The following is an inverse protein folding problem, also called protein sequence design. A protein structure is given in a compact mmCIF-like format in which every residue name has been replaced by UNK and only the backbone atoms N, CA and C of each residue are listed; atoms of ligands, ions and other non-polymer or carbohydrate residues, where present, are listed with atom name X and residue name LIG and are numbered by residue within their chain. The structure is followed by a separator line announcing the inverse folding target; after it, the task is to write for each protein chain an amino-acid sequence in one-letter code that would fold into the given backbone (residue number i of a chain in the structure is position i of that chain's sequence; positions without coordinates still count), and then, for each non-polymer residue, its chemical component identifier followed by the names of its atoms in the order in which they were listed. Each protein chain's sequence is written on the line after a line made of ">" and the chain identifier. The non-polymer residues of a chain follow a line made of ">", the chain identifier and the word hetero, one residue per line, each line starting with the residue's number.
data_IF_034178685143
#
_entry.id   IF_034178685143
#
_cell.length_a   1.000
_cell.length_b   1.000
_cell.length_c   1.000
_cell.angle_alpha   90.00
_cell.angle_beta   90.00
_cell.angle_gamma   90.00
#
_symmetry.space_group_name_H-M   'P 1'
#
loop_
_entity.id
_entity.type
_entity.pdbx_description
1 polymer ?
#
# COMPACT_ATOMS: atom_id res chain seq x y z
N UNK A 1 -26.96 9.17 13.59
CA UNK A 1 -25.28 9.56 13.24
C UNK A 1 -25.32 9.17 11.55
N UNK A 2 -25.70 9.86 10.73
CA UNK A 2 -25.76 9.52 9.16
C UNK A 2 -23.73 9.15 9.14
N UNK A 3 -23.43 8.49 7.92
CA UNK A 3 -22.32 8.39 7.58
C UNK A 3 -21.70 9.30 6.91
N UNK A 4 -20.80 9.73 7.01
CA UNK A 4 -19.82 11.19 6.27
C UNK A 4 -20.01 10.52 4.75
N UNK A 5 -20.39 11.69 3.84
CA UNK A 5 -20.16 11.72 2.59
C UNK A 5 -18.91 11.40 1.91
N UNK A 6 -18.90 10.11 0.86
CA UNK A 6 -17.60 9.67 0.12
C UNK A 6 -16.73 10.78 -0.38
N UNK A 7 -16.70 11.65 -0.34
CA UNK A 7 -15.99 12.43 -0.94
C UNK A 7 -14.80 13.26 0.39
N UNK A 8 -15.35 13.41 1.53
CA UNK A 8 -14.47 14.04 2.27
C UNK A 8 -13.06 12.59 2.96
N UNK A 9 -12.04 12.59 1.52
CA UNK A 9 -11.12 12.05 2.05
C UNK A 9 -10.44 12.13 3.35
N UNK A 10 -9.94 13.86 3.61
CA UNK A 10 -9.02 14.51 4.41
C UNK A 10 -9.58 13.94 6.44
N UNK A 11 -11.24 13.81 6.50
CA UNK A 11 -11.25 12.55 7.68
C UNK A 11 -11.07 11.31 7.90
N UNK A 12 -11.03 10.81 6.73
CA UNK A 12 -10.50 9.27 6.26
C UNK A 12 -9.33 9.20 6.58
N UNK A 13 -8.37 10.09 6.32
CA UNK A 13 -7.08 10.29 6.80
C UNK A 13 -6.61 10.34 7.99
N UNK A 14 -7.24 11.40 8.71
CA UNK A 14 -7.29 11.44 10.14
C UNK A 14 -7.68 10.99 11.08
N UNK A 15 -9.16 10.06 10.96
CA UNK A 15 -9.58 8.74 11.26
C UNK A 15 -8.69 7.37 11.16
N UNK A 16 -8.49 7.07 10.22
CA UNK A 16 -7.61 5.95 9.56
C UNK A 16 -6.55 6.10 10.17
N UNK A 17 -5.90 6.92 10.72
CA UNK A 17 -4.47 7.14 12.00
C UNK A 17 -5.14 6.64 13.57
N UNK A 18 -6.25 6.50 13.33
CA UNK A 18 -6.75 5.26 14.60
C UNK A 18 -7.68 3.81 14.29
N UNK A 19 -7.64 3.84 13.48
CA UNK A 19 -8.64 2.13 13.17
C UNK A 19 -7.35 1.53 12.90
N UNK A 20 -6.21 1.34 12.56
CA UNK A 20 -5.43 0.44 12.42
C UNK A 20 -5.13 -0.51 13.74
N UNK A 21 -5.74 -1.03 13.90
CA UNK A 21 -6.31 -1.93 15.34
C UNK A 21 -6.72 -3.27 15.26
N UNK A 22 -7.26 -3.72 14.04
CA UNK A 22 -8.22 -4.91 13.99
C UNK A 22 -7.97 -5.91 12.88
N UNK A 23 -7.05 -5.62 12.21
CA UNK A 23 -6.14 -6.85 11.52
C UNK A 23 -5.00 -7.13 11.76
N UNK A 24 -5.15 -6.90 13.33
CA UNK A 24 -3.53 -7.65 13.85
C UNK A 24 -2.91 -9.17 14.52
N UNK A 25 -4.61 -9.56 14.63
CA UNK A 25 -4.88 -10.66 15.91
C UNK A 25 -4.89 -11.87 15.14
N UNK A 26 -4.47 -12.89 13.76
CA UNK A 26 -4.88 -13.87 13.09
C UNK A 26 -3.77 -14.73 13.09
N UNK A 27 -2.69 -14.40 13.18
CA UNK A 27 -1.46 -15.58 12.95
C UNK A 27 -0.17 -15.63 13.40
N UNK A 28 -0.71 -16.19 14.35
CA UNK A 28 0.30 -16.80 15.39
C UNK A 28 0.88 -18.39 15.33
N UNK A 29 2.11 -18.87 14.89
CA UNK A 29 2.23 -20.29 14.49
C UNK A 29 1.29 -21.61 13.63
N UNK A 30 1.97 -21.91 12.78
CA UNK A 30 2.84 -23.47 12.01
C UNK A 30 4.24 -23.52 12.00
N UNK A 31 4.55 -24.31 12.88
CA UNK A 31 5.65 -25.19 12.88
C UNK A 31 5.39 -26.69 13.46
N UNK A 32 5.77 -27.44 12.72
CA UNK A 32 5.08 -28.75 12.81
C UNK A 32 4.49 -29.89 11.84
N UNK A 33 4.91 -30.69 12.04
CA UNK A 33 4.49 -32.09 10.99
C UNK A 33 3.26 -33.26 11.76
N UNK A 34 2.64 -33.57 10.70
CA UNK A 34 1.98 -34.71 11.05
C UNK A 34 0.46 -34.82 12.17
N UNK A 35 -0.12 -35.73 11.55
CA UNK A 35 -0.70 -36.81 12.52
C UNK A 35 -2.44 -36.58 12.73
N UNK A 36 -3.73 -37.78 12.76
CA UNK A 36 -4.59 -38.01 12.78
C UNK A 36 -5.29 -37.45 14.11
N UNK A 37 -6.65 -36.92 13.91
CA UNK A 37 -7.75 -37.82 15.39
C UNK A 37 -8.25 -36.56 15.84
N UNK A 38 -9.49 -36.28 15.81
CA UNK A 38 -10.48 -35.82 16.41
C UNK A 38 -10.24 -34.83 18.08
N UNK A 39 -10.52 -34.22 18.59
CA UNK A 39 -11.73 -33.92 19.67
C UNK A 39 -11.61 -32.17 19.51
N UNK A 40 -12.78 -31.75 19.70
CA UNK A 40 -13.66 -30.46 20.33
C UNK A 40 -13.15 -30.33 21.37
N UNK A 41 -11.73 -28.97 21.75
CA UNK A 41 -11.94 -28.53 22.93
C UNK A 41 -11.85 -27.28 22.81
N UNK A 42 -12.56 -26.11 24.05
CA UNK A 42 -13.13 -24.81 23.69
C UNK A 42 -12.34 -24.22 24.00
N UNK A 43 -11.88 -23.02 22.92
CA UNK A 43 -10.54 -22.31 23.20
C UNK A 43 -11.06 -21.11 24.03
N UNK A 44 -10.09 -20.54 25.05
CA UNK A 44 -9.98 -19.71 25.96
C UNK A 44 -9.97 -18.57 25.20
N UNK A 45 -10.23 -17.32 25.47
CA UNK A 45 -10.01 -16.02 24.56
C UNK A 45 -8.58 -15.76 24.63
N UNK A 46 -7.23 -15.51 23.93
CA UNK A 46 -6.38 -15.08 23.46
C UNK A 46 -6.16 -14.14 23.93
N UNK A 47 -5.41 -13.68 25.28
CA UNK A 47 -4.50 -12.39 26.20
C UNK A 47 -3.35 -11.74 25.20
N UNK A 48 -3.89 -10.85 24.92
CA UNK A 48 -2.57 -10.24 24.17
C UNK A 48 -1.46 -9.96 25.00
N UNK A 49 -0.33 -10.47 24.90
CA UNK A 49 1.05 -9.93 25.69
C UNK A 49 1.56 -8.36 25.42
N UNK A 50 1.77 -7.81 26.79
CA UNK A 50 1.88 -6.56 27.09
C UNK A 50 3.45 -6.14 26.43
N UNK A 51 4.06 -6.14 24.90
CA UNK A 51 4.97 -6.02 24.49
C UNK A 51 4.03 -4.44 23.75
N UNK A 52 4.68 -3.28 23.99
CA UNK A 52 3.90 -1.67 23.67
C UNK A 52 4.64 -2.15 21.98
N UNK A 53 3.49 -2.10 20.73
CA UNK A 53 3.94 -1.56 19.54
C UNK A 53 4.89 -0.43 19.57
N UNK A 54 5.94 -0.72 19.09
CA UNK A 54 6.55 1.07 18.64
C UNK A 54 5.92 1.65 18.24
N UNK A 55 5.74 3.00 19.04
CA UNK A 55 5.17 4.30 18.74
C UNK A 55 5.59 4.40 17.16
N UNK A 56 4.39 4.87 16.57
CA UNK A 56 4.43 5.44 14.82
C UNK A 56 4.59 6.14 14.62
N UNK A 57 5.99 7.02 15.21
CA UNK A 57 6.58 7.88 15.10
C UNK A 57 8.09 7.93 15.26
N UNK A 58 8.90 8.25 14.36
CA UNK A 58 10.18 8.47 13.77
C UNK A 58 11.01 6.99 13.07
N UNK A 59 10.25 6.81 11.67
CA UNK A 59 11.45 6.68 10.78
C UNK A 59 11.54 7.29 9.67
N UNK A 60 12.34 8.34 9.99
CA UNK A 60 12.87 9.16 9.22
C UNK A 60 13.91 9.23 7.94
N UNK A 61 13.30 8.62 6.54
CA UNK A 61 13.64 8.90 5.66
C UNK A 61 14.08 10.23 4.96
N UNK A 62 14.55 11.82 5.40
CA UNK A 62 15.20 12.68 5.10
C UNK A 62 15.71 12.34 3.75
N UNK A 63 17.34 11.90 4.09
CA UNK A 63 17.99 12.21 2.67
C UNK A 63 18.61 10.63 2.46
N UNK A 64 17.77 9.67 1.81
CA UNK A 64 18.36 8.43 1.40
C UNK A 64 18.60 9.06 -0.32
N UNK A 65 19.57 7.86 -0.48
CA UNK A 65 20.40 8.23 -2.47
C UNK A 65 19.03 7.75 -3.37
N UNK A 66 18.89 8.42 -3.94
CA UNK A 66 17.76 7.86 -5.29
C UNK A 66 17.16 7.21 -5.27
N UNK A 67 18.26 6.04 -5.75
CA UNK A 67 18.28 5.38 -6.02
C UNK A 67 17.47 3.82 -5.39
N UNK A 68 17.84 3.81 -4.05
CA UNK A 68 16.96 2.96 -2.69
C UNK A 68 15.88 2.96 -3.15
N UNK A 69 15.70 4.34 -2.90
CA UNK A 69 13.54 4.43 -2.62
C UNK A 69 13.35 4.09 -4.41
N UNK A 70 13.80 4.66 -5.64
CA UNK A 70 13.39 3.40 -7.18
C UNK A 70 13.01 2.30 -6.43
N UNK A 71 14.47 1.51 -5.98
CA UNK A 71 14.62 0.43 -6.11
C UNK A 71 13.78 -0.28 -5.36
N UNK A 72 13.29 0.44 -4.06
CA UNK A 72 12.25 -0.09 -2.86
C UNK A 72 10.54 0.52 -3.59
N UNK A 73 10.36 1.04 -4.47
CA UNK A 73 8.96 1.20 -5.31
C UNK A 73 8.97 -0.02 -6.55
N UNK A 74 10.02 -0.40 -7.04
CA UNK A 74 10.37 -1.36 -8.21
C UNK A 74 9.06 -2.69 -7.09
N UNK A 75 10.12 -3.02 -6.17
CA UNK A 75 9.95 -3.88 -5.59
C UNK A 75 8.26 -4.14 -4.80
N UNK A 76 8.08 -2.64 -4.17
CA UNK A 76 6.62 -2.59 -3.46
C UNK A 76 5.35 -2.80 -4.59
N UNK A 77 5.57 -2.80 -6.09
CA UNK A 77 4.82 -2.76 -6.63
C UNK A 77 4.26 -3.76 -7.31
N UNK A 78 6.18 -4.79 -7.61
CA UNK A 78 5.55 -6.45 -8.15
C UNK A 78 5.04 -7.17 -6.74
N UNK A 79 5.51 -6.49 -5.14
CA UNK A 79 4.55 -7.58 -4.39
C UNK A 79 2.65 -7.45 -4.76
N UNK A 80 2.55 -5.86 -4.88
CA UNK A 80 1.25 -5.42 -5.01
C UNK A 80 0.33 -5.85 -5.86
N UNK A 81 1.02 -5.85 -6.99
CA UNK A 81 0.75 -7.04 -8.33
C UNK A 81 0.41 -8.50 -8.04
N UNK A 82 1.26 -9.25 -7.10
CA UNK A 82 1.32 -10.41 -6.90
C UNK A 82 0.00 -10.61 -5.54
N UNK A 83 -0.39 -9.61 -4.81
CA UNK A 83 -1.46 -9.82 -3.96
C UNK A 83 -2.76 -9.24 -4.59
N UNK A 84 -2.24 -8.59 -5.56
CA UNK A 84 -3.65 -8.24 -6.29
C UNK A 84 -3.98 -9.36 -7.09
N UNK A 85 -3.69 -9.92 -7.85
CA UNK A 85 -3.79 -11.53 -8.75
C UNK A 85 -3.75 -12.27 -7.09
N UNK A 86 -3.15 -13.26 -6.55
CA UNK A 86 -3.14 -14.31 -5.77
C UNK A 86 -4.18 -13.88 -4.37
N UNK A 87 -4.53 -12.37 -4.04
CA UNK A 87 -5.34 -12.06 -3.12
C UNK A 87 -4.05 -12.33 -1.67
N UNK A 88 -4.67 -12.50 -0.53
CA UNK A 88 -4.48 -12.17 1.33
C UNK A 88 -2.94 -13.93 1.25
N UNK A 89 -3.20 -14.95 0.25
CA UNK A 89 -2.39 -16.26 -0.01
C UNK A 89 -0.87 -15.27 -0.36
N UNK A 90 -0.82 -14.68 -1.35
CA UNK A 90 0.42 -13.96 -1.41
C UNK A 90 1.53 -13.79 -0.26
N UNK A 91 0.53 -12.69 0.68
CA UNK A 91 1.77 -12.38 1.63
C UNK A 91 2.59 -13.23 2.94
N UNK A 92 2.40 -14.61 2.57
CA UNK A 92 3.20 -15.93 2.83
C UNK A 92 4.65 -15.82 2.54
N UNK A 93 4.64 -15.63 0.88
CA UNK A 93 5.28 -15.31 0.20
C UNK A 93 6.13 -14.11 0.05
N UNK A 94 5.18 -12.81 0.58
CA UNK A 94 6.27 -11.69 0.80
C UNK A 94 7.59 -11.50 1.18
N UNK A 95 7.62 -11.94 2.62
CA UNK A 95 8.94 -11.99 3.11
C UNK A 95 10.10 -12.88 2.33
N UNK A 96 9.74 -13.82 1.88
CA UNK A 96 10.82 -14.57 1.35
C UNK A 96 10.93 -13.65 -0.28
N UNK A 97 9.98 -13.12 -1.06
CA UNK A 97 9.97 -12.27 -1.90
C UNK A 97 11.19 -10.93 -1.40
N UNK A 98 10.79 -10.57 -0.60
CA UNK A 98 11.73 -9.43 -0.25
C UNK A 98 13.71 -9.95 -0.23
N UNK A 99 13.25 -10.96 0.53
CA UNK A 99 14.94 -11.33 0.81
C UNK A 99 15.40 -12.20 0.05
N UNK A 100 14.87 -12.89 -1.30
CA UNK A 100 15.38 -13.00 -2.35
C UNK A 100 16.23 -12.04 -3.33
N UNK A 101 15.33 -10.81 -3.06
CA UNK A 101 15.33 -9.46 -4.13
C UNK A 101 16.72 -8.73 -4.51
N UNK A 102 17.71 -9.37 -3.50
CA UNK A 102 19.50 -9.09 -3.15
C UNK A 102 19.47 -7.35 -3.53
N UNK A 103 18.07 -7.07 -2.76
CA UNK A 103 18.28 -5.71 -2.42
C UNK A 103 18.60 -5.34 -0.73
N UNK A 104 19.45 -4.06 -0.64
CA UNK A 104 19.95 -4.49 0.74
C UNK A 104 19.11 -3.79 2.06
N UNK A 105 19.03 -4.20 2.83
CA UNK A 105 18.53 -3.76 4.27
C UNK A 105 17.19 -2.46 4.36
N UNK A 106 17.63 -1.62 3.96
CA UNK A 106 17.30 -0.67 4.42
C UNK A 106 16.24 -0.53 2.85
N UNK A 107 16.43 -0.45 1.58
CA UNK A 107 15.46 -0.88 0.20
C UNK A 107 14.86 -1.85 0.93
N UNK A 108 14.90 -2.89 1.53
CA UNK A 108 13.94 -3.91 1.88
C UNK A 108 12.32 -3.27 2.86
N UNK A 109 13.16 -2.78 3.76
CA UNK A 109 12.60 -1.94 4.72
C UNK A 109 11.26 -1.07 4.32
N UNK A 110 11.92 -0.08 3.66
CA UNK A 110 10.99 0.54 2.66
C UNK A 110 10.16 0.69 1.90
N UNK A 111 10.16 -0.50 0.87
CA UNK A 111 9.43 -1.80 0.13
C UNK A 111 8.44 -2.29 1.03
N UNK A 112 8.65 -3.07 2.36
CA UNK A 112 8.12 -3.90 2.90
C UNK A 112 7.04 -2.53 3.76
N UNK A 113 7.50 -1.24 3.80
CA UNK A 113 6.27 -0.71 5.00
C UNK A 113 5.84 0.12 3.76
N UNK A 114 6.01 0.45 2.45
CA UNK A 114 4.98 1.08 1.45
C UNK A 114 4.20 0.11 0.90
N UNK A 115 4.14 -1.30 0.67
CA UNK A 115 3.51 -2.55 0.53
C UNK A 115 2.48 -2.60 1.67
N UNK A 116 2.76 -2.77 2.75
CA UNK A 116 1.95 -2.53 3.39
C UNK A 116 1.19 -1.50 3.77
N UNK A 117 1.62 -0.21 3.79
CA UNK A 117 0.46 1.02 3.93
C UNK A 117 -0.60 0.53 2.41
N UNK A 118 0.10 0.57 1.74
CA UNK A 118 -0.71 0.62 -0.12
C UNK A 118 -1.63 -0.71 -0.66
N UNK A 119 -1.07 -1.40 0.72
CA UNK A 119 -2.38 -2.50 0.42
C UNK A 119 -3.55 -2.54 1.39
N UNK A 120 -3.34 -1.73 2.87
CA UNK A 120 -3.64 -1.64 3.95
C UNK A 120 -5.07 -0.59 3.56
N UNK A 121 -4.64 0.43 2.76
CA UNK A 121 -5.38 1.49 2.64
C UNK A 121 -5.67 1.35 0.40
N UNK A 122 -5.56 -0.13 0.01
CA UNK A 122 -5.90 -0.19 -1.16
C UNK A 122 -7.43 0.10 -1.44
N UNK A 123 -8.24 -0.11 -1.13
CA UNK A 123 -9.84 0.33 -1.08
C UNK A 123 -10.08 1.64 -1.01
N UNK A 124 -9.46 2.76 -0.27
CA UNK A 124 -9.53 3.94 -0.35
C UNK A 124 -8.50 4.46 -1.39
N UNK A 125 -7.38 4.12 -2.17
CA UNK A 125 -6.67 4.04 -3.01
C UNK A 125 -7.53 3.89 -4.84
N UNK A 126 -8.37 3.23 -4.53
CA UNK A 126 -9.43 2.54 -5.45
C UNK A 126 -10.15 3.75 -5.95
N UNK A 127 -10.68 3.98 -4.68
CA UNK A 127 -11.69 5.04 -4.73
C UNK A 127 -11.66 6.29 -4.91
N UNK A 128 -9.99 6.65 -5.05
CA UNK A 128 -9.42 8.03 -5.04
C UNK A 128 -9.20 7.68 -6.79
N UNK A 129 -8.73 7.07 -7.15
CA UNK A 129 -8.64 6.93 -8.38
C UNK A 129 -10.00 6.38 -9.42
N UNK A 130 -10.74 5.58 -8.85
CA UNK A 130 -12.24 5.45 -9.81
C UNK A 130 -12.53 7.21 -10.32
N UNK A 131 -12.24 7.92 -8.97
CA UNK A 131 -13.08 9.48 -9.54
C UNK A 131 -11.81 10.28 -9.84
N UNK A 132 -11.02 10.09 -9.82
CA UNK A 132 -10.09 10.40 -11.00
C UNK A 132 -10.18 10.17 -12.85
N UNK A 133 -10.46 8.54 -13.00
CA UNK A 133 -10.88 8.61 -14.00
C UNK A 133 -12.02 8.15 -14.62
N UNK A 134 -12.32 9.32 -14.93
CA UNK A 134 -13.73 9.73 -15.57
C UNK A 134 -14.38 9.24 -16.68
N UNK A 135 -13.41 8.49 -17.49
CA UNK A 135 -13.95 7.37 -18.31
C UNK A 135 -13.47 6.01 -18.60
N UNK A 136 -12.85 5.54 -17.44
CA UNK A 136 -12.40 4.18 -17.13
C UNK A 136 -12.78 3.72 -16.65
N UNK A 137 -13.28 2.35 -16.65
CA UNK A 137 -13.64 1.37 -15.94
C UNK A 137 -12.64 0.87 -15.51
N UNK A 138 -12.22 1.15 -14.24
CA UNK A 138 -11.13 0.59 -13.19
C UNK A 138 -10.71 -0.69 -13.06
N UNK A 139 -11.91 -1.60 -13.91
CA UNK A 139 -11.75 -2.64 -13.63
C UNK A 139 -11.04 -3.55 -15.03
N UNK A 140 -11.16 -2.59 -15.81
CA UNK A 140 -9.86 -3.11 -16.96
C UNK A 140 -8.54 -2.52 -17.10
N UNK A 141 -7.79 -2.06 -16.44
CA UNK A 141 -6.78 -1.38 -15.88
C UNK A 141 -5.76 -2.54 -16.05
N UNK A 142 -4.60 -2.72 -16.09
CA UNK A 142 -3.89 -3.94 -16.25
C UNK A 142 -3.40 -3.80 -14.91
N UNK A 143 -3.41 -5.36 -14.28
CA UNK A 143 -3.05 -4.99 -12.65
C UNK A 143 -1.73 -4.97 -12.22
N UNK A 144 -0.77 -4.57 -13.22
CA UNK A 144 0.20 -3.87 -13.15
C UNK A 144 0.06 -2.18 -12.98
N UNK A 145 -0.42 -1.65 -13.88
CA UNK A 145 -0.92 -0.02 -13.69
C UNK A 145 -2.13 -0.22 -12.84
N UNK A 146 -2.16 -0.97 -12.35
CA UNK A 146 -3.52 -0.77 -10.79
C UNK A 146 -2.74 -0.51 -9.67
N UNK A 147 -1.32 -2.13 -9.72
CA UNK A 147 -0.77 -1.73 -8.42
C UNK A 147 0.03 -0.90 -8.61
N UNK A 148 1.00 0.15 -9.20
CA UNK A 148 1.49 1.57 -9.76
C UNK A 148 0.73 2.67 -9.44
N UNK A 149 -0.64 2.73 -9.52
CA UNK A 149 -1.42 3.43 -9.36
C UNK A 149 -1.29 3.82 -7.47
N UNK A 150 -1.88 2.10 -7.09
CA UNK A 150 -2.37 1.97 -5.96
C UNK A 150 -1.00 2.77 -5.07
N UNK A 151 0.64 2.51 -5.33
CA UNK A 151 1.47 2.78 -4.58
C UNK A 151 1.24 4.05 -4.52
N UNK A 152 1.17 4.56 -5.85
CA UNK A 152 1.30 6.46 -5.93
C UNK A 152 0.58 6.89 -5.13
N UNK A 153 -0.71 6.30 -5.57
CA UNK A 153 -2.04 7.35 -4.58
C UNK A 153 -1.64 7.21 -3.51
N UNK A 154 -1.43 6.06 -2.84
CA UNK A 154 -0.18 6.11 -1.12
C UNK A 154 0.44 6.70 -0.45
N UNK A 155 1.35 6.89 -2.04
CA UNK A 155 2.87 7.82 -2.11
C UNK A 155 2.21 9.48 -1.57
N UNK A 156 0.86 9.70 -2.47
CA UNK A 156 0.57 10.99 -2.22
C UNK A 156 -0.22 11.45 -0.94
N UNK A 157 -0.92 10.35 -0.68
CA UNK A 157 -1.66 10.92 0.65
C UNK A 157 -1.19 10.42 1.93
N UNK A 158 -0.40 9.47 1.84
CA UNK A 158 0.39 8.98 3.00
C UNK A 158 1.55 9.54 3.75
N UNK A 159 2.53 9.81 2.64
CA UNK A 159 3.53 9.92 2.63
C UNK A 159 4.14 11.34 2.31
N UNK A 160 4.31 12.29 3.34
CA UNK A 160 3.92 13.67 3.18
C UNK A 160 5.78 14.03 3.45
N UNK A 161 6.93 13.27 3.14
CA UNK A 161 8.14 12.96 3.51
C UNK A 161 8.46 13.16 1.57
N UNK A 162 7.80 12.63 0.78
CA UNK A 162 7.97 12.30 -0.34
C UNK A 162 7.00 13.24 -1.47
N UNK A 163 8.32 14.71 -2.19
CA UNK A 163 7.36 15.30 -3.06
C UNK A 163 6.63 14.74 -3.78
N UNK A 164 4.96 15.81 -4.15
CA UNK A 164 4.44 14.75 -5.34
C UNK A 164 5.08 14.56 -6.68
N UNK A 165 5.58 15.76 -6.71
CA UNK A 165 6.07 15.86 -8.33
C UNK A 165 6.90 14.43 -8.25
N UNK A 166 7.46 13.93 -7.52
CA UNK A 166 8.49 12.75 -7.39
C UNK A 166 8.09 11.46 -7.53
N UNK A 167 6.94 11.45 -6.15
CA UNK A 167 6.35 10.11 -6.36
C UNK A 167 5.09 9.89 -7.52
N UNK A 168 5.00 10.86 -8.74
CA UNK A 168 4.06 11.18 -10.29
C UNK A 168 5.34 10.57 -10.80
N UNK A 169 6.43 11.24 -10.80
CA UNK A 169 7.49 10.55 -12.13
C UNK A 169 7.97 9.73 -11.65
N UNK A 170 7.88 8.95 -10.43
CA UNK A 170 8.59 7.64 -10.22
C UNK A 170 7.47 6.38 -10.97
N UNK A 171 5.98 7.06 -10.31
CA UNK A 171 5.00 5.77 -10.86
C UNK A 171 5.07 5.58 -12.75
N UNK A 172 5.51 7.30 -13.47
CA UNK A 172 5.61 6.97 -14.76
C UNK A 172 6.90 6.05 -15.18
N UNK A 173 7.92 6.78 -14.22
CA UNK A 173 8.90 5.68 -15.13
C UNK A 173 8.91 3.90 -14.55
N UNK A 174 8.03 3.82 -13.41
CA UNK A 174 7.55 2.28 -13.73
C UNK A 174 6.40 1.89 -14.27
N UNK A 175 5.70 3.23 -15.02
CA UNK A 175 4.68 2.40 -16.05
C UNK A 175 5.43 2.13 -17.46
N UNK A 176 6.49 3.10 -17.84
CA UNK A 176 7.40 2.49 -18.91
C UNK A 176 8.31 1.51 -19.10
N UNK A 177 8.92 0.84 -17.70
CA UNK A 177 9.25 -0.31 -17.60
C UNK A 177 8.45 -1.61 -17.32
N UNK A 178 7.35 -1.74 -16.68
CA UNK A 178 6.50 -2.63 -16.17
C UNK A 178 4.80 -2.67 -17.32
N UNK A 179 5.01 -1.77 -18.03
CA UNK A 179 3.47 -1.72 -18.87
C UNK A 179 3.55 -1.45 -20.30
N UNK A 180 2.42 -1.05 -20.74
CA UNK A 180 2.08 -0.76 -22.21
C UNK A 180 2.57 1.10 -22.64
N UNK A 181 3.09 1.13 -23.86
CA UNK A 181 3.11 2.49 -24.22
C UNK A 181 2.01 3.43 -24.05
N UNK A 182 1.10 3.24 -23.89
CA UNK A 182 0.22 4.12 -23.54
C UNK A 182 -0.06 4.08 -22.31
N UNK A 183 0.11 3.45 -21.19
CA UNK A 183 0.25 3.46 -19.57
C UNK A 183 0.90 4.84 -18.88
N UNK A 184 2.35 5.29 -19.45
CA UNK A 184 2.81 6.68 -18.84
C UNK A 184 1.90 7.47 -19.06
N UNK A 185 1.31 8.22 -20.14
CA UNK A 185 0.03 9.20 -20.30
C UNK A 185 -0.65 9.18 -19.42
N UNK A 186 -1.65 7.77 -19.62
CA UNK A 186 -2.20 7.89 -18.60
C UNK A 186 -2.06 7.98 -17.03
N UNK A 187 -1.40 7.07 -16.65
CA UNK A 187 -0.74 7.14 -14.98
C UNK A 187 -0.70 8.43 -14.65
N UNK A 188 -0.09 9.44 -15.34
CA UNK A 188 0.59 10.95 -15.00
C UNK A 188 -1.23 11.66 -15.14
N UNK A 189 -1.84 11.26 -15.66
CA UNK A 189 -3.21 12.39 -16.05
C UNK A 189 -4.22 12.11 -15.04
N UNK A 190 -4.31 10.50 -14.30
CA UNK A 190 -4.93 10.85 -13.02
C UNK A 190 -4.15 10.72 -12.26
N UNK A 191 -2.78 10.57 -11.74
CA UNK A 191 -2.55 11.36 -10.69
C UNK A 191 -2.27 12.56 -10.43
N UNK A 192 -1.96 13.49 -11.81
CA UNK A 192 -2.24 14.92 -11.67
C UNK A 192 -3.66 15.59 -11.13
N UNK A 193 -4.45 14.39 -11.88
CA UNK A 193 -6.23 15.04 -10.90
C UNK A 193 -6.79 14.57 -9.64
N UNK A 194 -5.64 13.44 -9.27
CA UNK A 194 -5.80 12.84 -7.68
C UNK A 194 -4.57 14.19 -6.98
N UNK A 195 -3.97 14.26 -7.45
CA UNK A 195 -3.20 15.39 -6.79
C UNK A 195 -3.79 16.86 -6.60
N UNK A 196 -4.36 17.07 -7.64
CA UNK A 196 -5.18 18.38 -7.57
C UNK A 196 -6.00 18.20 -6.56
N UNK A 197 -7.00 17.11 -7.07
CA UNK A 197 -7.69 16.94 -5.50
C UNK A 197 -7.66 17.28 -4.01
N UNK A 198 -6.59 16.13 -4.00
CA UNK A 198 -5.56 16.43 -2.32
C UNK A 198 -5.28 17.52 -2.04
N UNK A 199 -5.02 18.25 -2.73
CA UNK A 199 -4.12 19.77 -2.38
C UNK A 199 -5.68 20.81 -2.28
N UNK A 200 -6.98 20.89 -3.17
CA UNK A 200 -7.67 21.53 -2.49
C UNK A 200 -8.78 21.24 -1.38
N UNK A 201 -8.23 19.97 -1.17
CA UNK A 201 -8.72 19.53 0.15
C UNK A 201 -7.93 20.13 1.48
N UNK A 202 -6.97 19.96 1.39
CA UNK A 202 -5.50 20.90 2.42
C UNK A 202 -6.02 21.71 2.45
N UNK A 203 -6.16 22.90 1.41
CA UNK A 203 -6.73 24.32 1.66
C UNK A 203 -7.94 25.14 1.77
N UNK A 204 -9.01 23.93 1.63
CA UNK A 204 -10.18 24.58 1.97
C UNK A 204 -10.80 23.78 2.86
N UNK A 205 -9.80 23.54 3.97
CA UNK A 205 -10.23 23.34 5.69
C UNK A 205 -10.21 24.10 7.13
#
# INVERSE_FOLDING_TARGET
>A
MLPEPPWKWSTYWSRSRRRTLLLSNKYRTCRGRLSRAAKARRLRPFRPSRHAAPARADLVHKDEPVDRRTRARELAMQVLYSLDVQGDAAFDCVAQFFAESGADEQTRRIAIEWTRGAWADAPVCDELIKSAAIKWQFQRLSPVDRSILRLAVYQLACCPKIPPKVAINEAIELAKKFSTEKSPGFINGVLDTIHRKLTEQRQGG
#
